data_IF_153335400282
#
_entry.id   IF_153335400282
#
_cell.length_a   1.000
_cell.length_b   1.000
_cell.length_c   1.000
_cell.angle_alpha   90.00
_cell.angle_beta   90.00
_cell.angle_gamma   90.00
#
_symmetry.space_group_name_H-M   'P 1'
#
loop_
_entity.id
_entity.type
_entity.pdbx_description
1 polymer ?
#
# COMPACT_ATOMS: atom_id res chain seq x y z
N UNK A 1 19.22 -47.40 -4.49
CA UNK A 1 18.88 -46.59 -5.99
C UNK A 1 19.43 -46.71 -6.98
N UNK A 2 18.84 -47.31 -8.00
CA UNK A 2 19.47 -47.57 -9.50
C UNK A 2 20.11 -46.19 -10.33
N UNK A 3 20.66 -46.70 -11.36
CA UNK A 3 20.93 -45.62 -12.24
C UNK A 3 19.91 -44.92 -13.15
N UNK A 4 19.05 -45.44 -13.36
CA UNK A 4 18.03 -44.92 -14.04
C UNK A 4 17.67 -44.24 -13.18
N UNK A 5 16.90 -44.38 -11.99
CA UNK A 5 16.33 -43.45 -10.45
C UNK A 5 16.89 -42.44 -10.45
N UNK A 6 18.37 -42.43 -10.26
CA UNK A 6 19.35 -41.37 -9.95
C UNK A 6 19.29 -40.25 -11.07
N UNK A 7 19.39 -40.65 -12.39
CA UNK A 7 19.52 -39.64 -13.42
C UNK A 7 17.95 -39.20 -13.27
N UNK A 8 16.53 -39.70 -13.16
CA UNK A 8 14.82 -38.92 -13.21
C UNK A 8 15.01 -38.44 -11.77
N UNK A 9 16.19 -38.28 -10.80
CA UNK A 9 16.10 -37.42 -10.23
C UNK A 9 17.28 -36.35 -10.20
N UNK A 10 17.54 -36.21 -11.78
CA UNK A 10 18.78 -35.24 -11.78
C UNK A 10 20.09 -35.39 -11.09
N UNK A 11 20.06 -36.61 -10.60
CA UNK A 11 21.99 -36.47 -9.86
C UNK A 11 23.01 -36.73 -10.90
N UNK A 12 22.64 -37.51 -12.41
CA UNK A 12 23.78 -37.78 -13.73
C UNK A 12 22.62 -37.31 -14.97
N UNK A 13 23.04 -37.27 -16.36
CA UNK A 13 22.67 -37.16 -17.07
C UNK A 13 22.77 -38.21 -17.95
N UNK A 14 21.90 -38.34 -19.21
CA UNK A 14 20.93 -39.17 -19.77
C UNK A 14 22.01 -40.16 -20.48
N UNK A 15 23.20 -39.16 -21.08
CA UNK A 15 24.42 -40.48 -21.74
C UNK A 15 25.20 -40.91 -21.02
N UNK A 16 25.51 -40.79 -19.73
CA UNK A 16 25.83 -41.92 -18.85
C UNK A 16 25.07 -43.11 -18.27
N UNK A 17 23.91 -43.47 -18.47
CA UNK A 17 23.55 -44.31 -18.19
C UNK A 17 23.64 -45.72 -19.23
N UNK A 18 23.13 -46.51 -18.97
CA UNK A 18 23.50 -47.91 -19.78
C UNK A 18 22.10 -47.65 -21.46
N UNK A 19 22.75 -48.01 -22.23
CA UNK A 19 21.64 -48.05 -23.84
C UNK A 19 19.94 -48.10 -23.18
N UNK A 20 20.38 -49.28 -22.50
CA UNK A 20 18.64 -49.71 -22.36
C UNK A 20 17.72 -48.24 -21.38
N UNK A 21 18.53 -48.63 -20.43
CA UNK A 21 18.02 -47.56 -19.74
C UNK A 21 17.97 -45.86 -20.11
N UNK A 22 18.74 -45.64 -20.89
CA UNK A 22 18.96 -44.07 -21.86
C UNK A 22 17.48 -44.41 -22.54
N UNK A 23 17.15 -44.87 -23.52
CA UNK A 23 15.28 -44.83 -23.93
C UNK A 23 14.68 -44.75 -23.16
N UNK A 24 14.96 -45.48 -21.55
CA UNK A 24 13.69 -45.06 -20.97
C UNK A 24 13.43 -44.35 -20.55
N UNK A 25 14.83 -43.27 -20.13
CA UNK A 25 14.66 -42.04 -19.55
C UNK A 25 14.64 -41.37 -20.23
N UNK A 26 14.70 -40.84 -21.74
CA UNK A 26 14.51 -40.76 -22.95
C UNK A 26 13.07 -40.21 -23.15
N UNK A 27 12.36 -41.58 -23.10
CA UNK A 27 10.62 -41.60 -23.32
C UNK A 27 9.92 -40.89 -21.80
N UNK A 28 10.51 -41.32 -20.55
CA UNK A 28 10.19 -40.61 -19.70
C UNK A 28 10.49 -39.02 -19.66
N UNK A 29 11.62 -38.70 -20.11
CA UNK A 29 11.63 -37.06 -20.47
C UNK A 29 11.01 -36.21 -20.83
N UNK A 30 10.51 -36.61 -22.01
CA UNK A 30 9.43 -36.56 -23.38
C UNK A 30 8.36 -36.35 -22.93
N UNK A 31 8.13 -37.05 -21.60
CA UNK A 31 6.73 -37.32 -20.85
C UNK A 31 6.35 -35.77 -20.09
N UNK A 32 7.45 -35.64 -19.54
CA UNK A 32 7.34 -33.71 -18.91
C UNK A 32 6.85 -33.58 -19.45
N UNK A 33 6.01 -32.01 -18.96
CA UNK A 33 6.25 -30.98 -19.02
C UNK A 33 7.10 -30.03 -19.18
N UNK A 34 7.25 -29.03 -20.62
CA UNK A 34 8.47 -27.75 -21.01
C UNK A 34 9.15 -27.41 -19.65
N UNK A 35 8.36 -26.89 -18.69
CA UNK A 35 8.63 -26.41 -17.57
C UNK A 35 9.58 -27.27 -16.63
N UNK A 36 8.58 -28.89 -16.53
CA UNK A 36 9.57 -29.72 -15.90
C UNK A 36 11.00 -29.91 -16.33
N UNK A 37 11.02 -30.19 -17.82
CA UNK A 37 12.07 -30.26 -18.16
C UNK A 37 13.19 -29.52 -18.52
N UNK A 38 12.91 -28.22 -17.90
CA UNK A 38 14.35 -26.98 -17.99
C UNK A 38 15.21 -27.92 -16.52
N UNK A 39 14.62 -28.42 -15.47
CA UNK A 39 14.80 -28.70 -14.61
C UNK A 39 16.46 -29.96 -14.33
N UNK A 40 16.39 -30.55 -15.50
CA UNK A 40 17.25 -31.23 -16.20
C UNK A 40 18.19 -31.29 -16.68
N UNK A 41 18.30 -29.63 -17.63
CA UNK A 41 19.07 -28.73 -18.13
C UNK A 41 20.70 -29.12 -17.75
N UNK A 42 20.65 -29.03 -16.61
CA UNK A 42 21.87 -29.26 -15.38
C UNK A 42 21.63 -30.99 -14.41
N UNK A 43 22.87 -31.19 -14.38
CA UNK A 43 22.79 -32.58 -13.81
C UNK A 43 23.80 -32.93 -12.53
N UNK A 44 23.41 -33.82 -11.85
CA UNK A 44 24.73 -33.97 -10.85
C UNK A 44 23.58 -34.20 -8.95
N UNK A 45 24.57 -34.53 -8.27
CA UNK A 45 24.21 -34.15 -7.05
C UNK A 45 23.67 -33.53 -6.18
N UNK A 46 24.32 -32.54 -6.75
CA UNK A 46 23.77 -31.01 -5.75
C UNK A 46 22.51 -30.64 -6.66
N UNK A 47 22.30 -30.88 -7.72
CA UNK A 47 20.87 -30.85 -8.30
C UNK A 47 19.59 -31.97 -7.84
N UNK A 48 20.10 -32.75 -7.52
CA UNK A 48 19.41 -33.65 -6.66
C UNK A 48 18.13 -32.85 -6.20
N UNK A 49 18.63 -32.34 -4.91
CA UNK A 49 17.79 -31.91 -3.92
C UNK A 49 16.99 -30.24 -4.67
N UNK A 50 17.90 -29.38 -5.53
CA UNK A 50 17.09 -28.50 -5.86
C UNK A 50 16.02 -28.65 -6.49
N UNK A 51 16.20 -29.68 -7.80
CA UNK A 51 14.97 -30.47 -8.63
C UNK A 51 13.79 -30.80 -7.56
N UNK A 52 14.49 -31.64 -6.87
CA UNK A 52 12.72 -32.08 -5.90
C UNK A 52 12.33 -31.27 -4.58
N UNK A 53 13.13 -30.26 -4.06
CA UNK A 53 12.81 -29.00 -3.66
C UNK A 53 11.37 -28.18 -4.33
N UNK A 54 12.09 -27.98 -5.81
CA UNK A 54 11.71 -26.87 -6.88
C UNK A 54 10.10 -27.64 -6.95
N UNK A 55 9.90 -29.30 -7.28
CA UNK A 55 9.03 -29.68 -7.84
C UNK A 55 7.84 -29.90 -6.69
N UNK A 56 8.34 -29.63 -5.41
CA UNK A 56 7.61 -29.74 -4.13
C UNK A 56 6.55 -28.25 -3.91
N UNK A 57 7.83 -26.87 -4.28
CA UNK A 57 7.33 -25.56 -4.13
C UNK A 57 6.31 -25.74 -5.10
N UNK A 58 6.87 -26.13 -6.60
CA UNK A 58 5.60 -25.83 -7.65
C UNK A 58 4.32 -26.34 -7.65
N UNK A 59 4.07 -27.63 -6.98
CA UNK A 59 3.08 -28.62 -7.27
C UNK A 59 2.45 -28.52 -5.73
N UNK A 60 3.36 -27.43 -4.55
CA UNK A 60 2.55 -28.03 -3.03
C UNK A 60 0.99 -27.10 -3.21
N UNK A 61 0.20 -26.06 -4.52
CA UNK A 61 -1.01 -25.80 -4.17
C UNK A 61 -1.74 -26.98 -4.89
N UNK A 62 -1.23 -27.80 -5.51
CA UNK A 62 -2.22 -29.05 -6.76
C UNK A 62 -2.77 -30.04 -5.28
N UNK A 63 -1.04 -30.24 -4.02
CA UNK A 63 -1.37 -31.30 -3.42
C UNK A 63 -2.05 -30.68 -2.09
N UNK A 64 -1.98 -29.61 -2.09
CA UNK A 64 -2.99 -29.33 -1.15
C UNK A 64 -4.15 -29.20 -1.57
N UNK A 65 -4.42 -28.55 -2.92
CA UNK A 65 -6.68 -28.40 -3.25
C UNK A 65 -6.50 -30.21 -3.50
N UNK A 66 -5.93 -30.90 -3.92
CA UNK A 66 -6.32 -32.39 -4.22
C UNK A 66 -6.78 -33.02 -2.79
N UNK A 67 -6.37 -33.00 -1.46
CA UNK A 67 -6.02 -33.02 -0.24
C UNK A 67 -7.42 -32.55 0.35
N UNK A 68 -7.82 -30.90 -0.10
CA UNK A 68 -8.74 -30.19 0.63
C UNK A 68 -9.34 -29.47 -0.56
N UNK A 69 -10.55 -30.21 -0.95
CA UNK A 69 -11.35 -29.74 -1.74
C UNK A 69 -12.34 -28.71 -2.08
N UNK A 70 -12.78 -28.67 -0.75
CA UNK A 70 -13.98 -27.97 -0.05
C UNK A 70 -13.17 -26.41 0.23
N UNK A 71 -11.57 -26.15 -0.13
CA UNK A 71 -11.11 -24.97 0.52
C UNK A 71 -9.57 -24.82 -0.20
N UNK A 72 -10.06 -25.01 -1.39
CA UNK A 72 -8.85 -24.32 -2.27
C UNK A 72 -8.37 -22.95 -2.33
N UNK A 73 -6.74 -23.25 -2.23
CA UNK A 73 -5.58 -22.17 -2.49
C UNK A 73 -5.17 -21.57 -3.95
N UNK A 74 -4.78 -20.65 -4.04
CA UNK A 74 -4.29 -20.18 -5.28
C UNK A 74 -2.27 -20.73 -5.15
N UNK A 75 -2.10 -20.79 -6.71
CA UNK A 75 -0.60 -21.13 -6.53
C UNK A 75 0.16 -19.70 -5.89
N UNK A 76 -0.55 -18.44 -5.81
CA UNK A 76 0.56 -17.67 -5.20
C UNK A 76 0.44 -17.53 -3.98
N UNK A 77 -1.00 -17.80 -3.29
CA UNK A 77 -0.99 -18.14 -1.97
C UNK A 77 -0.26 -19.26 -1.43
N UNK A 78 0.14 -20.60 -1.91
CA UNK A 78 1.21 -21.44 -1.72
C UNK A 78 2.48 -21.10 -1.45
N UNK A 79 2.60 -20.53 -2.56
CA UNK A 79 4.08 -19.54 -3.42
C UNK A 79 4.70 -19.05 -1.96
N UNK A 80 3.52 -18.20 -1.76
CA UNK A 80 4.01 -17.30 -0.71
C UNK A 80 3.94 -17.63 0.58
N UNK A 81 3.05 -19.02 1.38
CA UNK A 81 3.10 -19.55 2.22
C UNK A 81 4.82 -20.03 2.32
N UNK A 82 5.08 -21.45 1.41
CA UNK A 82 6.23 -21.94 1.24
C UNK A 82 7.35 -21.00 1.38
N UNK A 83 7.86 -20.19 0.50
CA UNK A 83 8.69 -19.02 0.74
C UNK A 83 9.09 -18.21 1.76
N UNK A 84 7.97 -17.57 2.16
CA UNK A 84 7.94 -17.11 3.88
C UNK A 84 8.06 -17.69 4.84
N UNK A 85 7.83 -19.23 4.74
CA UNK A 85 8.20 -20.17 5.85
C UNK A 85 9.73 -20.75 5.70
N UNK A 86 10.57 -20.85 4.24
CA UNK A 86 11.14 -21.36 4.31
C UNK A 86 12.75 -20.05 4.59
N UNK A 87 12.17 -18.66 4.33
CA UNK A 87 12.98 -17.11 5.06
C UNK A 87 13.03 -17.85 6.25
N UNK A 88 11.77 -17.99 7.34
CA UNK A 88 12.10 -18.21 8.27
C UNK A 88 12.59 -18.68 9.06
N UNK A 89 12.99 -20.04 8.47
CA UNK A 89 13.96 -20.95 8.85
C UNK A 89 15.19 -20.99 8.46
N UNK A 90 15.43 -19.91 7.93
CA UNK A 90 16.89 -19.42 7.90
C UNK A 90 17.63 -18.15 7.89
N UNK A 91 18.42 -17.57 8.50
CA UNK A 91 18.94 -16.70 8.27
C UNK A 91 20.69 -16.39 7.84
N UNK A 92 20.90 -15.44 7.62
CA UNK A 92 22.40 -15.38 6.81
C UNK A 92 23.05 -15.02 8.31
N UNK A 93 24.24 -15.41 8.55
CA UNK A 93 25.09 -15.02 9.95
C UNK A 93 26.48 -15.49 9.07
N UNK A 94 27.23 -14.21 9.57
CA UNK A 94 28.96 -14.10 8.88
C UNK A 94 28.67 -14.33 7.29
N UNK A 95 27.88 -14.04 6.50
CA UNK A 95 27.80 -13.91 5.38
C UNK A 95 27.68 -15.34 4.72
N UNK A 96 27.14 -16.32 5.47
CA UNK A 96 26.43 -17.65 5.25
C UNK A 96 24.94 -17.93 5.53
N UNK A 97 24.34 -18.33 4.62
CA UNK A 97 23.23 -19.15 5.16
C UNK A 97 22.86 -20.12 6.08
N UNK A 98 22.54 -20.20 7.17
CA UNK A 98 22.12 -21.37 8.14
C UNK A 98 21.05 -21.43 8.39
N UNK A 99 20.64 -22.43 9.48
CA UNK A 99 18.81 -22.44 9.63
C UNK A 99 18.55 -21.79 10.83
N UNK A 100 17.71 -21.65 10.98
CA UNK A 100 16.73 -20.92 11.81
C UNK A 100 15.76 -21.77 12.66
N UNK A 101 14.88 -21.43 13.55
CA UNK A 101 13.57 -22.07 13.89
C UNK A 101 12.83 -21.52 14.28
N UNK A 102 11.39 -21.80 14.03
CA UNK A 102 10.45 -21.16 14.24
C UNK A 102 8.88 -21.10 14.35
N UNK A 103 7.94 -20.83 15.33
CA UNK A 103 7.26 -21.75 15.41
C UNK A 103 5.97 -21.71 14.53
N UNK A 104 4.69 -22.53 14.41
CA UNK A 104 4.06 -22.40 13.04
C UNK A 104 3.02 -21.37 13.18
N UNK A 105 2.91 -20.99 14.19
CA UNK A 105 1.99 -19.37 14.61
C UNK A 105 2.80 -18.38 14.33
N UNK A 106 4.27 -18.28 14.80
CA UNK A 106 5.28 -17.00 14.47
C UNK A 106 5.41 -17.20 12.87
N UNK A 107 5.57 -18.05 12.28
CA UNK A 107 5.68 -17.67 10.88
C UNK A 107 3.84 -17.56 10.07
N UNK A 108 3.51 -18.25 10.65
CA UNK A 108 2.15 -17.62 9.75
C UNK A 108 1.88 -16.21 10.53
N UNK A 109 1.59 -15.54 11.89
CA UNK A 109 1.80 -13.91 11.96
C UNK A 109 2.84 -13.40 11.11
N UNK A 110 3.79 -13.50 10.52
CA UNK A 110 4.49 -12.73 9.41
C UNK A 110 3.77 -12.70 8.26
N UNK A 111 3.72 -14.09 7.94
CA UNK A 111 2.87 -13.65 6.23
C UNK A 111 1.59 -12.78 6.32
N UNK A 112 0.96 -12.88 7.34
CA UNK A 112 0.01 -12.09 7.55
C UNK A 112 -0.99 -11.64 6.36
N UNK A 113 -1.48 -12.33 5.92
CA UNK A 113 -2.53 -12.51 4.75
C UNK A 113 -3.83 -12.84 4.95
N UNK A 114 -4.35 -11.94 4.71
CA UNK A 114 -6.51 -12.25 4.87
C UNK A 114 -6.46 -13.59 3.87
N UNK A 115 -6.78 -14.48 5.26
CA UNK A 115 -7.49 -15.69 4.65
C UNK A 115 -6.64 -16.79 5.25
N UNK A 116 -5.13 -16.62 4.99
CA UNK A 116 -4.40 -17.49 5.60
C UNK A 116 -4.56 -17.81 7.14
N UNK A 117 -4.81 -19.17 7.67
CA UNK A 117 -4.69 -19.52 8.81
C UNK A 117 -3.67 -20.57 9.26
N UNK A 118 -3.16 -20.89 10.19
CA UNK A 118 -1.97 -21.51 10.93
C UNK A 118 -1.85 -22.88 10.30
N UNK A 119 -3.46 -23.42 10.54
CA UNK A 119 -3.89 -24.04 9.66
C UNK A 119 -3.52 -25.07 8.22
N UNK A 120 -4.18 -23.77 7.79
CA UNK A 120 -3.78 -23.77 6.22
C UNK A 120 -2.17 -23.87 6.02
N UNK A 121 -1.26 -22.96 6.90
CA UNK A 121 0.17 -23.54 6.74
C UNK A 121 0.55 -24.49 6.74
N UNK A 122 0.07 -24.95 8.08
CA UNK A 122 0.63 -27.03 8.40
C UNK A 122 0.34 -27.36 7.44
N UNK A 123 -1.23 -27.41 6.46
CA UNK A 123 -1.53 -28.27 5.72
C UNK A 123 -0.42 -27.96 4.43
N UNK A 124 0.09 -26.82 3.83
CA UNK A 124 0.71 -26.71 2.48
C UNK A 124 2.16 -27.15 3.17
N UNK A 125 2.57 -27.23 4.40
CA UNK A 125 3.90 -27.74 4.76
C UNK A 125 4.02 -29.06 4.73
N UNK A 126 2.76 -29.46 5.18
CA UNK A 126 3.14 -31.49 5.18
C UNK A 126 3.70 -32.13 3.85
N UNK A 127 3.80 -31.72 2.63
CA UNK A 127 3.97 -32.25 1.57
C UNK A 127 5.92 -32.00 1.76
N UNK A 128 6.40 -31.23 2.58
CA UNK A 128 7.76 -30.82 2.54
C UNK A 128 8.45 -31.53 3.80
N UNK A 129 7.45 -32.50 4.74
CA UNK A 129 7.40 -33.00 5.97
C UNK A 129 7.22 -34.12 5.89
N UNK A 130 6.52 -35.21 4.68
CA UNK A 130 6.06 -36.37 4.56
C UNK A 130 7.65 -37.46 4.48
N UNK A 131 7.63 -38.29 4.42
CA UNK A 131 8.43 -39.09 4.27
C UNK A 131 9.34 -39.40 2.97
N UNK A 132 10.29 -39.74 2.49
CA UNK A 132 10.91 -39.32 1.29
C UNK A 132 11.33 -37.85 0.68
N UNK A 133 10.69 -36.80 1.30
CA UNK A 133 11.05 -35.29 1.02
C UNK A 133 11.94 -34.85 2.54
N UNK A 134 11.11 -34.77 3.63
CA UNK A 134 12.11 -34.90 4.65
C UNK A 134 12.56 -33.40 4.63
N UNK A 135 12.10 -32.27 4.22
CA UNK A 135 12.96 -31.01 4.29
C UNK A 135 12.55 -29.96 5.58
N UNK A 136 11.73 -30.32 5.87
CA UNK A 136 11.10 -29.27 7.37
C UNK A 136 10.73 -30.65 8.44
N UNK A 137 11.33 -30.58 9.91
CA UNK A 137 11.01 -31.01 10.91
C UNK A 137 9.46 -30.28 11.86
N UNK A 138 8.95 -30.93 12.17
CA UNK A 138 8.69 -32.07 12.89
C UNK A 138 8.18 -32.72 11.75
N UNK A 139 8.67 -34.35 11.29
CA UNK A 139 8.01 -35.05 9.80
C UNK A 139 6.67 -35.26 10.32
N UNK A 140 6.11 -35.47 9.03
CA UNK A 140 4.64 -36.50 9.24
C UNK A 140 4.97 -38.21 8.54
N UNK A 141 4.67 -38.64 9.68
CA UNK A 141 5.11 -40.22 10.28
C UNK A 141 3.58 -40.68 9.68
N UNK A 142 3.82 -42.38 10.01
CA UNK A 142 2.55 -42.87 9.86
C UNK A 142 1.63 -42.70 10.74
N UNK A 143 2.14 -42.00 11.92
CA UNK A 143 1.37 -41.78 13.00
C UNK A 143 0.70 -40.43 12.92
N UNK A 144 -1.25 -40.81 12.07
CA UNK A 144 -2.10 -39.50 12.38
C UNK A 144 -2.27 -38.35 13.05
N UNK A 145 -1.32 -38.60 14.39
CA UNK A 145 -1.40 -37.33 14.91
C UNK A 145 -0.33 -36.46 14.98
N UNK A 146 0.91 -37.11 13.77
CA UNK A 146 2.18 -36.35 13.46
C UNK A 146 1.62 -34.87 11.65
N UNK A 147 0.45 -35.93 11.39
CA UNK A 147 -0.08 -34.73 10.10
C UNK A 147 -0.39 -33.47 10.70
N UNK A 148 -0.92 -32.93 11.57
CA UNK A 148 -1.82 -31.69 12.11
C UNK A 148 -0.53 -31.00 12.82
N UNK A 149 0.01 -30.10 12.12
CA UNK A 149 1.08 -28.98 13.13
C UNK A 149 -0.07 -28.18 13.60
N UNK A 150 0.24 -27.85 15.30
CA UNK A 150 -0.36 -27.31 16.06
C UNK A 150 0.34 -26.06 16.03
N UNK A 151 -0.27 -24.78 16.20
CA UNK A 151 0.51 -23.38 16.44
C UNK A 151 1.95 -23.09 16.97
N UNK A 152 2.04 -23.96 18.16
CA UNK A 152 3.23 -23.76 19.17
C UNK A 152 4.05 -24.56 18.17
N UNK A 153 4.14 -25.69 17.19
CA UNK A 153 5.08 -26.55 17.05
C UNK A 153 6.43 -25.73 16.28
N UNK A 154 7.41 -26.22 16.97
CA UNK A 154 8.60 -25.43 16.38
C UNK A 154 8.94 -26.12 14.79
N UNK A 155 9.35 -25.37 13.96
CA UNK A 155 9.64 -26.18 12.77
C UNK A 155 11.17 -25.88 12.43
N UNK A 156 12.13 -26.39 12.22
CA UNK A 156 13.43 -26.24 11.38
C UNK A 156 13.58 -27.19 10.15
N UNK A 157 14.51 -26.49 9.54
CA UNK A 157 14.71 -27.53 7.95
C UNK A 157 15.55 -28.62 8.71
N UNK A 158 15.79 -29.36 8.07
CA UNK A 158 16.30 -31.44 8.49
C UNK A 158 17.90 -30.83 7.97
N UNK A 159 17.96 -30.49 6.94
CA UNK A 159 19.62 -30.22 6.47
C UNK A 159 19.97 -28.82 5.70
N UNK A 160 20.86 -28.34 5.75
CA UNK A 160 22.20 -27.55 5.53
C UNK A 160 21.79 -27.62 4.20
N UNK A 161 22.47 -28.93 3.42
CA UNK A 161 22.31 -29.10 2.22
C UNK A 161 21.52 -28.52 1.30
N UNK A 162 20.69 -28.05 2.11
CA UNK A 162 19.35 -27.62 1.39
C UNK A 162 19.42 -26.13 0.98
N UNK A 163 19.79 -25.78 1.94
CA UNK A 163 20.01 -24.69 1.90
C UNK A 163 21.08 -24.36 1.11
N UNK A 164 22.36 -24.74 1.15
CA UNK A 164 23.19 -24.90 -0.22
C UNK A 164 23.10 -25.05 -1.34
N UNK A 165 21.68 -25.71 -1.42
CA UNK A 165 21.48 -26.36 -2.68
C UNK A 165 20.46 -25.79 -3.77
N UNK A 166 19.28 -25.34 -2.83
CA UNK A 166 18.39 -24.66 -3.57
C UNK A 166 18.41 -23.67 -3.75
N UNK A 167 18.81 -22.72 -5.03
CA UNK A 167 18.82 -21.48 -5.77
C UNK A 167 17.76 -20.71 -4.70
N UNK A 168 16.28 -20.98 -5.32
CA UNK A 168 15.51 -20.02 -4.70
C UNK A 168 15.72 -19.63 -2.76
N UNK A 169 15.72 -20.96 -2.20
CA UNK A 169 16.12 -20.43 -0.75
C UNK A 169 17.32 -19.66 -0.71
N UNK A 170 18.05 -19.69 -1.14
CA UNK A 170 19.24 -18.54 -0.90
C UNK A 170 18.88 -17.31 -1.47
N UNK A 171 18.20 -17.33 -2.67
CA UNK A 171 17.72 -15.87 -2.90
C UNK A 171 16.79 -15.06 -1.76
N UNK A 172 15.99 -15.94 -1.40
CA UNK A 172 15.04 -15.59 -0.34
C UNK A 172 16.04 -15.53 1.27
N UNK A 173 17.24 -16.13 1.38
CA UNK A 173 17.56 -15.80 2.85
C UNK A 173 18.32 -14.52 2.21
N UNK A 174 18.88 -14.17 1.08
CA UNK A 174 19.44 -13.03 0.80
C UNK A 174 18.68 -11.52 0.86
N UNK A 175 17.78 -12.13 0.07
CA UNK A 175 16.55 -11.20 0.20
C UNK A 175 16.18 -10.94 1.35
N UNK A 176 15.40 -11.62 2.82
CA UNK A 176 15.57 -11.14 3.90
C UNK A 176 16.32 -10.62 4.70
N UNK A 177 17.39 -11.02 4.36
CA UNK A 177 19.17 -10.39 5.23
C UNK A 177 19.16 -8.89 4.57
N UNK A 178 18.98 -8.74 3.40
CA UNK A 178 19.20 -7.32 2.92
C UNK A 178 17.38 -6.44 3.36
N UNK A 179 16.61 -6.81 3.40
CA UNK A 179 15.67 -6.14 4.28
C UNK A 179 15.57 -5.90 6.11
N UNK A 180 16.49 -6.81 6.59
CA UNK A 180 16.95 -7.04 7.86
C UNK A 180 18.08 -5.72 7.87
N UNK A 181 19.28 -5.50 6.96
CA UNK A 181 19.99 -4.70 7.00
C UNK A 181 19.16 -3.41 6.82
N UNK A 182 18.15 -3.07 5.88
CA UNK A 182 17.83 -1.89 5.31
C UNK A 182 16.71 -1.17 6.58
N UNK A 183 16.49 -2.11 7.63
CA UNK A 183 15.46 -2.14 8.46
C UNK A 183 16.54 -1.55 10.02
N UNK A 184 17.81 -2.00 9.62
CA UNK A 184 18.53 -1.55 11.14
C UNK A 184 18.93 -0.08 10.47
N UNK A 185 19.18 0.37 9.29
CA UNK A 185 19.30 1.66 9.12
C UNK A 185 18.57 2.81 8.98
N UNK A 186 17.06 2.01 8.63
CA UNK A 186 15.73 2.55 9.16
C UNK A 186 15.36 2.94 10.80
N UNK A 187 15.78 2.10 11.47
CA UNK A 187 15.36 2.16 12.92
C UNK A 187 16.72 3.26 13.42
N UNK A 188 18.11 3.31 12.93
CA UNK A 188 18.58 4.39 13.43
C UNK A 188 18.08 5.93 13.00
N UNK A 189 17.77 6.21 12.08
CA UNK A 189 17.17 7.33 11.35
C UNK A 189 15.17 7.50 12.78
N UNK A 190 14.35 6.27 12.88
CA UNK A 190 13.67 6.10 13.34
C UNK A 190 13.57 7.06 14.78
N UNK A 191 14.61 6.17 15.20
CA UNK A 191 15.03 6.59 16.77
C UNK A 191 15.66 8.03 17.07
N UNK A 192 16.44 8.39 16.36
CA UNK A 192 16.96 10.16 16.49
C UNK A 192 15.59 10.64 15.69
N UNK A 193 14.54 10.46 15.38
CA UNK A 193 13.68 11.27 15.23
C UNK A 193 12.73 11.43 16.37
N UNK A 194 12.38 9.96 17.13
CA UNK A 194 11.95 9.93 18.10
C UNK A 194 12.43 10.38 19.24
N UNK A 195 14.03 10.23 19.80
CA UNK A 195 14.78 10.98 20.58
C UNK A 195 14.60 12.66 20.68
N UNK A 196 14.46 13.00 19.41
CA UNK A 196 14.29 14.72 19.23
C UNK A 196 13.44 14.99 19.54
N UNK A 197 11.83 14.24 20.33
CA UNK A 197 10.65 14.82 20.19
C UNK A 197 10.15 14.86 18.74
N UNK A 198 10.22 14.15 17.83
CA UNK A 198 9.70 13.53 16.79
C UNK A 198 9.74 15.19 15.64
N UNK A 199 11.02 16.00 16.10
CA UNK A 199 11.11 17.28 15.19
C UNK A 199 11.44 17.35 14.19
N UNK A 200 11.18 17.94 12.91
CA UNK A 200 10.88 18.18 11.69
C UNK A 200 12.41 18.20 10.97
N UNK A 201 13.65 18.33 11.80
CA UNK A 201 15.28 18.25 11.17
C UNK A 201 15.74 16.85 11.08
N UNK A 202 14.97 16.01 11.95
CA UNK A 202 15.29 14.75 11.74
C UNK A 202 14.17 13.71 10.67
N UNK A 203 13.50 14.51 10.01
CA UNK A 203 12.46 13.53 8.86
C UNK A 203 13.70 13.62 7.32
N UNK A 204 13.48 12.16 7.10
CA UNK A 204 14.15 12.01 5.81
C UNK A 204 14.09 12.75 4.91
N UNK A 205 15.29 13.18 3.71
CA UNK A 205 15.70 14.11 2.98
C UNK A 205 15.38 13.03 1.62
N UNK A 206 14.96 13.49 0.53
CA UNK A 206 14.06 12.51 -0.55
C UNK A 206 15.03 11.59 -0.57
N UNK A 207 16.21 11.45 -1.06
CA UNK A 207 16.59 10.22 -1.71
C UNK A 207 16.63 8.92 -0.16
N UNK A 208 16.90 9.24 0.67
CA UNK A 208 16.75 8.29 1.86
C UNK A 208 15.55 7.86 1.91
N UNK A 209 14.60 8.82 1.82
CA UNK A 209 12.90 8.56 1.81
C UNK A 209 12.76 7.70 0.62
N UNK A 210 13.02 7.86 -0.48
CA UNK A 210 12.54 7.14 -1.66
C UNK A 210 13.23 5.43 -1.11
N UNK A 211 14.11 5.48 -0.92
CA UNK A 211 14.97 3.96 -0.59
C UNK A 211 14.28 3.51 0.40
N UNK A 212 13.75 3.85 1.43
CA UNK A 212 13.49 3.58 2.65
C UNK A 212 11.60 3.34 2.55
N UNK A 213 11.00 4.03 1.42
CA UNK A 213 9.65 3.79 0.94
C UNK A 213 9.56 2.35 0.20
N UNK A 214 10.32 2.14 -1.11
CA UNK A 214 10.69 1.26 -1.44
C UNK A 214 10.86 -0.19 -0.62
N UNK A 215 11.29 -0.23 0.15
CA UNK A 215 11.86 -1.01 1.11
C UNK A 215 10.74 -1.60 2.11
N UNK A 216 9.65 -0.70 2.34
CA UNK A 216 8.61 -0.57 3.14
C UNK A 216 7.73 -1.38 2.06
N UNK A 217 7.62 -0.57 0.62
CA UNK A 217 6.69 -1.40 0.16
C UNK A 217 6.82 -2.84 -0.40
N UNK A 218 8.20 -3.58 -0.48
CA UNK A 218 8.55 -4.83 -1.06
C UNK A 218 8.89 -5.49 0.37
N UNK A 219 9.32 -5.02 1.55
CA UNK A 219 9.14 -6.40 2.60
C UNK A 219 7.91 -6.15 3.44
N UNK A 220 6.97 -5.31 2.89
CA UNK A 220 5.68 -4.94 3.74
C UNK A 220 5.92 -5.90 5.19
N UNK A 221 6.76 -5.26 6.05
CA UNK A 221 6.78 -5.58 7.50
C UNK A 221 5.60 -5.42 7.95
N UNK A 222 4.96 -6.28 9.33
CA UNK A 222 4.70 -5.76 10.59
C UNK A 222 4.95 -6.43 11.77
N UNK A 223 3.71 -6.65 12.78
CA UNK A 223 4.48 -6.45 13.88
C UNK A 223 5.09 -7.75 14.52
N UNK A 224 5.01 -8.76 13.93
CA UNK A 224 5.51 -10.12 13.90
C UNK A 224 7.01 -9.65 13.48
N UNK A 225 7.02 -9.39 11.96
CA UNK A 225 8.25 -8.92 11.66
C UNK A 225 9.33 -8.09 12.53
N UNK A 226 8.83 -6.73 12.78
CA UNK A 226 9.57 -6.47 13.57
C UNK A 226 9.97 -7.05 14.88
N UNK A 227 9.26 -7.30 15.46
CA UNK A 227 9.52 -8.15 16.51
C UNK A 227 10.68 -9.23 16.74
N UNK A 228 10.56 -9.95 15.36
CA UNK A 228 11.41 -10.63 15.26
C UNK A 228 12.90 -10.13 14.74
N UNK A 229 13.60 -8.86 15.00
CA UNK A 229 14.37 -8.24 14.11
C UNK A 229 14.71 -7.24 15.20
N UNK A 230 13.93 -7.03 15.90
CA UNK A 230 13.94 -5.23 17.14
C UNK A 230 14.31 -5.78 18.72
N UNK A 231 15.32 -6.57 18.78
CA UNK A 231 15.59 -7.17 19.79
C UNK A 231 14.60 -6.65 20.94
N UNK A 232 13.53 -6.59 20.90
CA UNK A 232 12.44 -6.73 22.00
C UNK A 232 12.30 -7.50 23.18
N UNK A 233 12.61 -6.83 24.06
CA UNK A 233 12.82 -7.72 25.26
C UNK A 233 11.10 -7.76 26.45
N UNK A 234 10.41 -9.10 26.90
CA UNK A 234 9.70 -8.82 27.77
C UNK A 234 8.87 -10.47 27.92
N UNK A 235 7.78 -10.18 27.84
CA UNK A 235 6.69 -11.79 27.49
C UNK A 235 6.42 -11.07 25.77
N UNK A 236 5.76 -12.43 24.88
CA UNK A 236 4.92 -12.25 23.77
C UNK A 236 4.32 -11.28 23.85
N UNK A 237 3.17 -10.67 24.48
CA UNK A 237 2.24 -9.93 24.12
C UNK A 237 2.91 -8.70 24.70
N UNK A 238 3.74 -8.18 25.48
CA UNK A 238 4.69 -7.17 25.61
C UNK A 238 5.23 -6.67 24.07
N UNK A 239 5.81 -7.69 23.81
CA UNK A 239 6.93 -7.39 22.43
C UNK A 239 6.04 -7.15 21.40
N UNK A 240 4.52 -7.75 21.37
CA UNK A 240 4.09 -7.34 20.17
C UNK A 240 3.67 -6.24 20.32
N UNK A 241 3.23 -5.97 21.72
CA UNK A 241 2.91 -4.59 21.66
C UNK A 241 3.75 -3.28 21.67
N UNK A 242 4.87 -3.64 21.83
CA UNK A 242 6.27 -2.22 21.70
C UNK A 242 6.34 -2.64 19.52
N UNK A 243 6.54 -3.87 19.05
CA UNK A 243 6.66 -4.20 18.01
C UNK A 243 5.17 -3.47 17.27
N UNK A 244 4.62 -3.25 17.25
CA UNK A 244 3.33 -2.44 17.00
C UNK A 244 3.20 -0.93 17.05
N UNK A 245 3.83 -0.24 18.41
CA UNK A 245 4.41 0.78 18.38
C UNK A 245 5.18 1.74 17.46
N UNK A 246 6.53 0.61 17.16
CA UNK A 246 7.33 1.01 16.40
C UNK A 246 6.87 1.06 15.08
N UNK A 247 6.23 -0.24 14.53
CA UNK A 247 4.91 0.04 13.28
C UNK A 247 4.41 1.06 13.23
N UNK A 248 3.93 1.60 14.09
CA UNK A 248 2.97 3.01 14.32
C UNK A 248 3.84 4.23 13.82
N UNK A 249 5.18 4.26 14.67
CA UNK A 249 6.24 5.32 14.34
C UNK A 249 6.91 5.05 13.26
N UNK A 250 7.05 4.11 12.51
CA UNK A 250 7.31 3.95 11.14
C UNK A 250 6.49 4.72 10.00
N UNK A 251 4.95 4.19 10.33
CA UNK A 251 4.70 4.55 9.27
C UNK A 251 4.45 6.10 9.64
N UNK A 252 4.24 6.70 10.87
CA UNK A 252 4.05 8.63 10.75
C UNK A 252 5.63 8.78 10.46
N UNK A 253 6.41 8.42 10.75
CA UNK A 253 7.93 8.94 10.30
C UNK A 253 7.84 9.27 8.71
N UNK A 254 7.29 7.58 7.96
CA UNK A 254 7.66 7.79 6.67
C UNK A 254 6.44 9.03 6.12
N UNK A 255 5.31 9.15 6.45
CA UNK A 255 4.38 9.94 6.16
C UNK A 255 4.86 11.63 6.58
N UNK A 256 5.15 12.09 7.88
CA UNK A 256 5.44 12.91 7.60
C UNK A 256 7.14 13.46 6.87
N UNK A 257 7.75 12.73 6.69
CA UNK A 257 8.99 12.84 5.69
C UNK A 257 8.42 12.98 4.34
N UNK A 258 7.86 12.42 3.71
CA UNK A 258 7.11 12.17 2.60
C UNK A 258 6.56 13.53 2.29
N UNK A 259 5.56 14.12 3.56
CA UNK A 259 4.62 15.51 3.21
C UNK A 259 5.97 16.33 3.34
N UNK A 260 7.15 16.50 4.04
CA UNK A 260 8.31 17.52 4.08
C UNK A 260 8.76 17.63 2.77
N UNK A 261 8.94 16.79 1.82
CA UNK A 261 9.43 16.68 0.76
C UNK A 261 8.13 16.43 -0.48
N UNK A 262 7.35 16.79 -0.48
CA UNK A 262 6.29 16.49 -1.32
C UNK A 262 6.14 17.85 -2.52
N UNK A 263 6.61 18.72 -2.34
CA UNK A 263 6.76 20.07 -2.83
C UNK A 263 8.32 19.94 -4.72
N UNK A 264 9.15 19.24 -3.15
CA UNK A 264 10.56 18.34 -4.57
C UNK A 264 10.28 17.67 -5.19
N UNK A 265 9.59 16.84 -4.86
CA UNK A 265 9.22 15.66 -5.76
C UNK A 265 8.30 16.24 -6.81
N UNK A 266 7.28 16.75 -6.25
CA UNK A 266 6.48 17.53 -7.74
C UNK A 266 7.54 18.27 -8.81
N UNK A 267 8.34 19.16 -8.43
CA UNK A 267 9.38 19.66 -9.03
C UNK A 267 10.67 19.00 -9.87
N UNK A 268 10.68 17.82 -9.26
CA UNK A 268 11.58 17.00 -10.00
C UNK A 268 10.52 16.18 -10.74
N UNK A 269 9.05 15.38 -10.43
CA UNK A 269 8.39 14.55 -11.18
C UNK A 269 7.81 15.19 -12.55
N UNK A 270 7.54 16.70 -12.30
CA UNK A 270 6.50 17.95 -13.77
C UNK A 270 7.64 18.69 -14.48
N UNK A 271 9.00 18.87 -13.59
CA UNK A 271 10.01 20.11 -13.69
C UNK A 271 9.11 21.46 -13.43
N UNK A 272 10.13 22.31 -13.42
CA UNK A 272 9.08 23.89 -12.97
C UNK A 272 8.76 24.78 -14.05
N UNK A 273 8.68 23.94 -15.23
CA UNK A 273 7.59 25.03 -15.93
C UNK A 273 5.84 24.73 -15.62
N UNK A 274 6.03 23.36 -15.87
CA UNK A 274 4.68 22.86 -15.01
C UNK A 274 3.94 22.83 -14.40
N UNK A 275 4.57 23.68 -13.14
CA UNK A 275 4.41 23.88 -11.94
C UNK A 275 3.98 25.39 -12.20
N UNK A 276 4.53 26.33 -12.87
CA UNK A 276 4.49 27.66 -13.00
C UNK A 276 3.30 27.61 -13.80
N UNK A 277 3.33 27.08 -14.96
CA UNK A 277 2.31 27.42 -16.03
C UNK A 277 0.88 26.62 -14.73
N UNK A 278 0.56 25.89 -14.27
CA UNK A 278 -0.60 25.56 -13.07
C UNK A 278 -0.78 26.46 -12.44
N UNK A 279 0.27 27.18 -11.69
CA UNK A 279 0.06 28.16 -11.21
C UNK A 279 -0.46 29.86 -11.64
N UNK A 280 0.21 29.67 -12.91
CA UNK A 280 -0.48 31.23 -13.76
C UNK A 280 -2.06 30.85 -13.62
N UNK A 281 -2.47 29.52 -14.52
CA UNK A 281 -3.38 29.35 -15.16
C UNK A 281 -4.70 29.81 -13.81
N UNK A 282 -4.12 28.94 -12.50
CA UNK A 282 -5.01 29.32 -11.02
C UNK A 282 -5.15 30.74 -11.15
N UNK A 283 -3.93 31.22 -10.73
CA UNK A 283 -3.61 32.94 -10.35
C UNK A 283 -4.79 33.65 -11.75
N UNK A 284 -4.92 33.57 -13.03
CA UNK A 284 -5.45 34.06 -14.16
C UNK A 284 -7.10 33.63 -13.88
N UNK A 285 -6.99 32.58 -13.43
CA UNK A 285 -8.93 32.67 -12.92
C UNK A 285 -9.16 32.98 -11.82
N UNK A 286 -8.49 32.78 -10.76
CA UNK A 286 -8.71 33.55 -9.67
C UNK A 286 -9.01 35.03 -9.99
N UNK A 287 -8.13 35.77 -10.99
CA UNK A 287 -7.81 37.23 -11.45
C UNK A 287 -9.23 37.28 -12.25
N UNK A 288 -9.45 36.45 -12.88
CA UNK A 288 -10.58 37.07 -13.81
C UNK A 288 -11.91 36.65 -13.43
N UNK A 289 -12.42 35.89 -12.40
CA UNK A 289 -13.60 35.99 -10.93
C UNK A 289 -13.29 37.37 -10.40
N UNK A 290 -12.30 37.59 -9.89
CA UNK A 290 -12.46 38.97 -9.53
C UNK A 290 -12.98 39.99 -10.48
N UNK A 291 -11.93 40.37 -11.50
CA UNK A 291 -11.88 41.54 -12.07
C UNK A 291 -13.84 40.88 -12.51
N UNK A 292 -14.43 39.61 -13.03
CA UNK A 292 -15.56 40.25 -13.36
C UNK A 292 -16.88 40.25 -12.47
N UNK A 293 -16.51 39.92 -11.39
CA UNK A 293 -17.38 40.24 -10.27
C UNK A 293 -16.88 42.14 -9.84
N UNK A 294 -16.02 42.79 -9.87
CA UNK A 294 -15.93 44.19 -10.18
C UNK A 294 -16.53 44.97 -10.72
N UNK A 295 -16.05 44.17 -11.85
CA UNK A 295 -17.10 44.85 -13.36
C UNK A 295 -18.66 44.78 -13.04
N UNK A 296 -19.22 43.59 -13.07
CA UNK A 296 -20.42 43.58 -12.77
C UNK A 296 -21.13 44.66 -11.29
N UNK A 297 -20.52 44.74 -10.10
CA UNK A 297 -20.33 45.62 -9.24
C UNK A 297 -20.47 47.00 -9.40
N UNK A 298 -19.19 47.63 -10.53
CA UNK A 298 -19.80 48.89 -10.96
C UNK A 298 -20.57 48.90 -11.75
N UNK A 299 -20.92 48.06 -12.82
CA UNK A 299 -22.33 48.20 -13.93
C UNK A 299 -23.21 48.45 -13.12
N UNK A 300 -23.38 47.47 -11.72
CA UNK A 300 -25.02 47.44 -11.27
C UNK A 300 -25.36 48.90 -10.41
N UNK A 301 -23.90 49.46 -9.84
CA UNK A 301 -23.87 50.99 -9.18
C UNK A 301 -24.10 51.71 -10.00
N UNK A 302 -23.75 51.72 -11.19
CA UNK A 302 -23.86 52.88 -12.50
C UNK A 302 -24.94 52.88 -12.78
N UNK A 303 -25.49 51.64 -12.88
CA UNK A 303 -27.10 51.79 -13.18
C UNK A 303 -28.25 52.41 -12.13
N UNK A 304 -27.58 51.82 -10.98
CA UNK A 304 -28.34 52.44 -9.77
C UNK A 304 -28.44 54.32 -9.58
N UNK A 305 -27.28 54.71 -10.07
CA UNK A 305 -26.72 56.11 -9.43
C UNK A 305 -28.01 56.82 -11.28
N UNK A 306 -28.00 56.19 -12.33
CA UNK A 306 -28.42 56.25 -13.82
C UNK A 306 -30.46 56.29 -13.10
N UNK A 307 -30.83 55.29 -12.71
CA UNK A 307 -31.83 55.08 -12.84
C UNK A 307 -32.68 56.37 -11.34
N UNK A 308 -31.73 56.35 -10.47
CA UNK A 308 -31.60 57.42 -9.47
C UNK A 308 -31.92 58.84 -9.97
N UNK A 309 -30.77 59.19 -10.70
CA UNK A 309 -30.71 60.52 -11.54
C UNK A 309 -32.16 60.65 -12.47
N UNK A 310 -32.48 59.62 -13.17
CA UNK A 310 -33.53 60.06 -13.91
C UNK A 310 -35.07 59.50 -13.39
N UNK A 311 -35.02 59.31 -12.02
CA UNK A 311 -36.42 59.14 -11.15
C UNK A 311 -36.43 60.59 -10.83
N UNK A 312 -35.52 60.98 -10.48
CA UNK A 312 -35.93 62.27 -9.74
C UNK A 312 -36.56 63.42 -10.36
N UNK A 313 -36.72 63.43 -11.78
CA UNK A 313 -37.43 64.17 -12.46
C UNK A 313 -38.97 63.83 -12.84
N UNK A 314 -39.17 62.53 -12.85
CA UNK A 314 -40.52 61.87 -13.15
C UNK A 314 -41.05 61.81 -11.56
N UNK A 315 -40.62 61.62 -11.07
CA UNK A 315 -41.10 61.62 -9.07
C UNK A 315 -41.95 63.16 -9.24
N UNK A 316 -40.95 64.26 -9.92
CA UNK A 316 -42.24 65.36 -9.69
C UNK A 316 -42.76 66.00 -10.83
N UNK A 317 -42.88 64.88 -12.16
CA UNK A 317 -43.90 65.31 -13.11
C UNK A 317 -45.25 64.60 -12.72
N UNK A 318 -45.96 65.65 -13.36
CA UNK A 318 -47.50 65.39 -13.22
C UNK A 318 -48.26 64.43 -13.83
N UNK A 319 -47.13 63.73 -14.74
CA UNK A 319 -47.85 62.88 -15.88
C UNK A 319 -47.39 61.79 -15.87
N UNK A 320 -46.82 61.11 -14.45
CA UNK A 320 -46.64 59.88 -13.77
C UNK A 320 -47.71 59.34 -12.52
N UNK A 321 -48.26 57.98 -13.15
CA UNK A 321 -49.42 57.92 -11.91
C UNK A 321 -48.80 57.86 -10.27
N UNK A 322 -49.38 58.21 -9.04
CA UNK A 322 -48.74 58.28 -7.65
C UNK A 322 -48.59 56.78 -7.35
N UNK A 323 -49.30 55.66 -8.33
CA UNK A 323 -48.85 54.35 -7.69
C UNK A 323 -47.64 54.22 -7.90
N UNK A 324 -47.18 54.17 -9.05
CA UNK A 324 -45.93 54.05 -9.66
C UNK A 324 -44.89 54.57 -9.02
N UNK A 325 -45.03 55.81 -8.55
CA UNK A 325 -44.20 56.61 -7.70
C UNK A 325 -43.92 56.19 -6.22
N UNK A 326 -45.04 55.72 -5.80
CA UNK A 326 -45.07 55.28 -4.42
C UNK A 326 -44.36 53.58 -4.67
N UNK A 327 -44.59 52.98 -5.34
CA UNK A 327 -43.36 51.46 -6.18
C UNK A 327 -42.29 51.87 -6.14
N UNK A 328 -41.89 53.08 -6.64
CA UNK A 328 -40.50 53.56 -6.68
C UNK A 328 -39.66 53.86 -5.23
N UNK A 329 -40.45 54.61 -4.71
CA UNK A 329 -40.24 55.13 -3.19
C UNK A 329 -39.85 54.16 -2.59
N UNK A 330 -40.98 53.15 -2.34
CA UNK A 330 -40.42 51.96 -1.97
C UNK A 330 -39.32 50.94 -2.21
N UNK A 331 -39.00 50.96 -3.25
CA UNK A 331 -37.80 50.37 -3.48
C UNK A 331 -36.68 50.69 -3.27
N UNK A 332 -36.61 52.03 -3.15
CA UNK A 332 -35.43 52.84 -2.95
C UNK A 332 -35.35 52.79 -1.13
N UNK A 333 -36.88 52.86 -0.52
CA UNK A 333 -36.35 52.57 1.12
C UNK A 333 -35.95 51.56 1.07
N UNK A 334 -35.98 50.34 0.21
CA UNK A 334 -35.63 48.61 0.88
C UNK A 334 -33.81 48.99 0.78
N UNK A 335 -33.83 49.53 -0.51
CA UNK A 335 -32.33 49.69 -0.96
C UNK A 335 -31.79 50.85 0.15
N UNK A 336 -32.10 52.02 0.72
CA UNK A 336 -31.66 52.86 1.47
C UNK A 336 -32.52 53.11 2.59
N UNK A 337 -32.76 52.33 3.30
CA UNK A 337 -33.59 52.76 4.29
C UNK A 337 -33.35 54.05 5.27
N UNK A 338 -34.80 55.09 5.11
CA UNK A 338 -34.78 56.31 5.92
C UNK A 338 -34.68 57.21 4.85
N UNK A 339 -35.13 56.73 3.69
CA UNK A 339 -35.04 57.71 2.50
C UNK A 339 -36.42 58.29 1.96
N UNK A 340 -37.53 57.69 2.40
CA UNK A 340 -39.06 57.70 2.13
C UNK A 340 -39.33 58.70 2.83
N UNK A 341 -39.21 58.62 4.21
CA UNK A 341 -40.05 60.09 5.01
C UNK A 341 -39.27 61.59 4.34
N UNK A 342 -38.25 61.50 4.38
CA UNK A 342 -37.44 63.12 3.87
C UNK A 342 -38.14 63.40 2.60
N UNK A 343 -38.25 62.35 1.51
CA UNK A 343 -39.14 63.09 0.53
C UNK A 343 -40.35 63.62 0.44
N UNK A 344 -41.15 62.51 1.39
CA UNK A 344 -42.54 62.93 1.76
C UNK A 344 -42.69 64.18 2.48
N UNK A 345 -42.05 64.40 2.89
CA UNK A 345 -41.64 66.09 3.87
C UNK A 345 -41.59 66.92 3.05
N UNK A 346 -40.81 66.77 1.82
CA UNK A 346 -40.32 68.38 1.14
C UNK A 346 -41.41 67.87 -0.06
N UNK A 347 -42.68 67.35 -0.13
CA UNK A 347 -43.72 68.08 -1.12
C UNK A 347 -44.83 68.92 -0.54
N UNK A 348 -45.68 69.39 -1.29
CA UNK A 348 -46.65 69.99 -0.91
C UNK A 348 -47.63 69.47 -0.13
N UNK A 349 -48.80 69.69 0.53
CA UNK A 349 -49.92 68.55 1.20
C UNK A 349 -50.48 68.14 -0.16
N UNK A 350 -50.76 68.96 -1.10
CA UNK A 350 -51.79 68.61 -2.32
C UNK A 350 -51.37 67.37 -3.23
N UNK A 351 -49.79 66.94 -3.34
CA UNK A 351 -48.98 65.76 -3.60
C UNK A 351 -48.90 64.88 -3.01
N UNK A 352 -48.71 65.07 -1.60
CA UNK A 352 -48.12 64.49 -0.86
C UNK A 352 -49.23 63.43 -0.40
N UNK A 353 -50.96 63.98 0.06
CA UNK A 353 -51.67 62.96 0.73
C UNK A 353 -51.91 61.62 -0.57
N UNK A 354 -52.15 61.69 -1.85
CA UNK A 354 -52.42 60.62 -2.88
C UNK A 354 -50.68 59.71 -3.18
N UNK A 355 -49.78 60.54 -2.53
CA UNK A 355 -48.63 59.64 -2.68
C UNK A 355 -47.96 58.85 -1.59
N UNK A 356 -48.71 59.37 -0.57
CA UNK A 356 -48.51 58.82 1.03
C UNK A 356 -49.43 57.47 0.86
N UNK A 357 -50.58 57.73 0.29
CA UNK A 357 -52.09 56.70 0.44
C UNK A 357 -51.51 55.62 -0.28
N UNK A 358 -50.67 56.01 -1.85
CA UNK A 358 -50.05 54.92 -2.50
C UNK A 358 -49.29 53.60 -2.11
N UNK A 359 -48.29 54.90 -1.68
CA UNK A 359 -47.76 53.67 -0.45
C UNK A 359 -47.54 52.90 0.83
N UNK A 360 -48.62 53.17 1.08
CA UNK A 360 -49.48 52.74 2.02
C UNK A 360 -49.91 51.58 2.03
N UNK A 361 -50.57 51.21 0.56
CA UNK A 361 -51.22 50.55 -0.16
C UNK A 361 -50.83 48.95 -0.91
N UNK A 362 -49.61 49.73 -1.19
CA UNK A 362 -48.85 49.32 -2.01
C UNK A 362 -47.82 48.09 -0.91
#
# INVERSE_FOLDING_TARGET
>A
MDLLHYAMVGGMPANELPDEDQQTFLQWYKSLSESHRSYFKESGLHRVIEIHADLLYENAWQTYNKTFPDKQISREQASRIVSSTFSCLTKIDNSRAVRNRMSLQEITEIIQTEGITARMVGNVLNVFREEGNSFIRPFSTDDPATHVLQPETVLDITHESLIRNWTRLKSWANQEFEYYSTYLDFKKQLDRWLESGKSNNFLLPIGPLAYFENWYQECRPNASWIRRYSEITGDKASELAQAETILTDTRDFLKRSARKVAVTRAFMRYGPKRIATGFAIVLMTVLSIYYWVDAERKQNERVIETVRAESTDLLNSTEVNPEVKAIYLLTQERYEPGSLIPFLDGLEDRRRLPLATAAFTS
#
